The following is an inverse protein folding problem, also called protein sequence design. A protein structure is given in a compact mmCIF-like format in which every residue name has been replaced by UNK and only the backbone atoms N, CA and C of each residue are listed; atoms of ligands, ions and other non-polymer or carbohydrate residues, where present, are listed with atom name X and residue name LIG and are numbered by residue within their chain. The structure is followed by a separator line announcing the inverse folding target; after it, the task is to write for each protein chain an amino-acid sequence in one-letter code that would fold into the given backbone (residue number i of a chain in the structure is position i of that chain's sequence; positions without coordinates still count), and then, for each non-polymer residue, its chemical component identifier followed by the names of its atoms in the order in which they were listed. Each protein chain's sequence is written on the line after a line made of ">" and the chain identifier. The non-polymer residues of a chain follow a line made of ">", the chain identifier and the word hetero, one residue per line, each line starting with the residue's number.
data_IF_703929720547
#
_entry.id   IF_703929720547
#
_cell.length_a   1.000
_cell.length_b   1.000
_cell.length_c   1.000
_cell.angle_alpha   90.00
_cell.angle_beta   90.00
_cell.angle_gamma   90.00
#
_symmetry.space_group_name_H-M   'P 1'
#
loop_
_entity.id
_entity.type
_entity.pdbx_description
1 polymer ?
#
# COMPACT_ATOMS: atom_id res chain seq x y z
N UNK A 1 50.33 -4.94 -4.05
CA UNK A 1 49.71 -4.84 -4.14
C UNK A 1 49.18 -5.15 -4.45
N UNK A 2 49.10 -4.86 -3.82
CA UNK A 2 48.51 -5.40 -4.28
C UNK A 2 47.78 -4.92 -4.01
N UNK A 3 47.53 -4.57 -3.81
CA UNK A 3 47.19 -4.65 -3.58
C UNK A 3 45.91 -4.08 -3.64
N UNK A 4 46.41 -4.45 -3.53
CA UNK A 4 45.26 -4.44 -3.81
C UNK A 4 44.29 -3.76 -3.28
N UNK A 5 44.26 -3.81 -3.51
CA UNK A 5 43.92 -3.19 -3.29
C UNK A 5 43.13 -3.05 -2.74
N UNK A 6 43.62 -2.83 -2.58
CA UNK A 6 42.70 -2.66 -2.20
C UNK A 6 41.67 -2.33 -2.33
N UNK A 7 42.40 -2.84 -1.98
CA UNK A 7 41.49 -2.45 -1.84
C UNK A 7 40.87 -2.16 -1.69
N UNK A 8 41.14 -1.80 -1.72
CA UNK A 8 40.19 -2.13 -1.44
C UNK A 8 39.03 -1.64 -0.66
N UNK A 9 39.52 -1.01 -1.03
CA UNK A 9 39.49 -1.06 -1.03
C UNK A 9 38.92 -0.23 -0.06
N UNK A 10 39.05 -0.15 -0.40
CA UNK A 10 38.56 0.20 0.47
C UNK A 10 37.63 1.00 0.30
N UNK A 11 37.02 0.57 0.25
CA UNK A 11 36.76 0.30 0.79
C UNK A 11 35.71 1.12 1.24
N UNK A 12 36.02 0.85 0.92
CA UNK A 12 35.73 0.91 2.49
C UNK A 12 34.76 1.16 2.01
N UNK A 13 35.17 1.27 2.11
CA UNK A 13 34.60 1.87 2.80
C UNK A 13 34.03 2.31 2.78
N UNK A 14 33.71 2.31 2.83
CA UNK A 14 33.09 2.56 3.33
C UNK A 14 32.55 2.75 3.72
N UNK A 15 33.06 2.68 4.07
CA UNK A 15 32.50 2.79 4.15
C UNK A 15 31.28 3.09 4.67
N UNK A 16 31.52 3.24 4.66
CA UNK A 16 31.14 2.63 5.35
C UNK A 16 30.96 3.99 5.94
N UNK A 17 31.04 3.37 5.83
CA UNK A 17 30.61 3.88 6.20
C UNK A 17 30.11 4.39 6.91
N UNK A 18 30.15 4.04 6.85
CA UNK A 18 29.50 4.36 7.19
C UNK A 18 29.10 4.11 8.10
N UNK A 19 28.83 4.31 8.40
CA UNK A 19 28.16 4.58 8.79
C UNK A 19 27.86 4.49 9.84
N UNK A 20 28.47 5.11 9.32
CA UNK A 20 27.97 4.82 10.45
C UNK A 20 28.16 5.11 11.22
N UNK A 21 27.83 5.53 10.92
CA UNK A 21 27.53 5.60 11.84
C UNK A 21 27.01 5.64 12.31
N UNK A 22 26.50 5.47 12.15
CA UNK A 22 25.79 5.27 12.33
C UNK A 22 25.46 5.36 13.33
N UNK A 23 25.41 4.90 12.98
CA UNK A 23 24.86 4.49 13.90
C UNK A 23 24.16 4.98 14.70
N UNK A 24 24.11 4.64 14.68
CA UNK A 24 23.08 4.76 14.76
C UNK A 24 22.30 5.79 14.96
N UNK A 25 22.52 5.86 15.21
CA UNK A 25 21.99 6.61 15.56
C UNK A 25 20.95 6.94 14.16
N UNK A 26 21.37 6.40 13.80
CA UNK A 26 20.49 6.68 13.94
C UNK A 26 20.24 6.23 12.79
N UNK A 27 19.18 5.48 12.91
CA UNK A 27 17.88 4.99 13.06
C UNK A 27 17.21 6.51 12.60
N UNK A 28 17.46 7.50 13.55
CA UNK A 28 16.67 8.52 13.91
C UNK A 28 16.92 9.18 12.92
N UNK A 29 16.18 10.24 12.16
CA UNK A 29 16.37 11.11 10.92
C UNK A 29 16.63 10.42 9.92
N UNK A 30 16.64 8.98 9.86
CA UNK A 30 16.74 8.50 8.31
C UNK A 30 15.80 7.96 7.90
N UNK A 31 15.31 9.38 6.66
CA UNK A 31 13.57 8.73 5.94
C UNK A 31 13.87 7.27 5.63
N UNK A 32 12.57 6.96 5.65
CA UNK A 32 12.55 5.57 5.30
C UNK A 32 12.08 5.95 3.45
N UNK A 33 12.44 4.93 2.75
CA UNK A 33 12.11 4.97 1.49
C UNK A 33 10.09 4.66 1.54
N UNK A 34 9.52 5.01 0.68
CA UNK A 34 8.30 4.38 0.58
C UNK A 34 8.30 3.29 0.59
N UNK A 35 7.39 2.74 1.11
CA UNK A 35 7.69 1.09 1.24
C UNK A 35 6.31 0.40 0.13
N UNK A 36 6.60 -0.25 -0.78
CA UNK A 36 5.62 -0.65 -1.43
C UNK A 36 5.33 -2.44 -1.68
N UNK A 37 4.30 -2.54 -1.34
CA UNK A 37 3.86 -4.22 -1.79
C UNK A 37 2.52 -4.52 -2.32
N UNK A 38 2.79 -5.69 -3.27
CA UNK A 38 1.86 -6.43 -3.82
C UNK A 38 1.01 -7.41 -2.73
N UNK A 39 -0.22 -7.40 -3.18
CA UNK A 39 -1.39 -8.20 -2.30
C UNK A 39 -2.13 -8.55 -3.47
N UNK A 40 -2.55 -10.28 -3.60
CA UNK A 40 -3.48 -10.54 -4.42
C UNK A 40 -5.15 -10.49 -3.50
N UNK A 41 -6.04 -10.04 -4.39
CA UNK A 41 -6.94 -9.91 -2.92
C UNK A 41 -8.47 -10.25 -4.22
N UNK A 42 -10.03 -10.62 -3.74
CA UNK A 42 -10.91 -10.85 -4.77
C UNK A 42 -11.41 -9.27 -4.50
N UNK A 43 -11.57 -8.48 -5.70
CA UNK A 43 -12.14 -7.36 -5.19
C UNK A 43 -13.44 -7.29 -6.21
N UNK A 44 -14.19 -7.01 -4.96
CA UNK A 44 -16.23 -6.90 -5.09
C UNK A 44 -16.41 -5.42 -5.41
N UNK A 45 -17.62 -4.92 -5.86
CA UNK A 45 -18.24 -4.03 -5.53
C UNK A 45 -19.30 -3.65 -5.29
N UNK A 46 -19.47 -2.06 -4.68
CA UNK A 46 -20.50 -1.39 -4.45
C UNK A 46 -21.02 -0.11 -4.34
N UNK A 47 -22.07 0.70 -4.47
CA UNK A 47 -22.81 1.74 -4.95
C UNK A 47 -23.34 2.69 -3.79
N UNK A 48 -23.65 2.14 -2.59
CA UNK A 48 -24.47 2.90 -1.73
C UNK A 48 -23.85 4.41 -1.05
N UNK A 49 -24.68 5.15 -1.20
CA UNK A 49 -24.73 6.23 -0.61
C UNK A 49 -23.88 6.19 0.80
N UNK A 50 -23.40 7.32 1.05
CA UNK A 50 -22.99 7.63 2.49
C UNK A 50 -21.89 7.92 3.03
N UNK A 51 -21.04 7.59 4.34
CA UNK A 51 -19.63 7.98 4.69
C UNK A 51 -19.33 6.71 5.26
N UNK A 52 -17.85 6.55 5.14
CA UNK A 52 -17.14 5.84 5.52
C UNK A 52 -16.55 6.11 6.47
N UNK A 53 -15.81 4.84 6.87
CA UNK A 53 -15.66 4.36 8.56
C UNK A 53 -14.18 5.71 8.59
N UNK A 54 -13.85 6.52 8.19
CA UNK A 54 -12.53 7.43 8.07
C UNK A 54 -13.56 8.63 8.17
N UNK A 55 -15.05 8.09 7.85
CA UNK A 55 -15.96 9.80 8.02
C UNK A 55 -15.67 10.45 6.37
N UNK A 56 -15.15 10.20 5.84
CA UNK A 56 -15.68 10.54 4.49
C UNK A 56 -16.49 10.31 3.44
N UNK A 57 -17.36 11.00 2.75
CA UNK A 57 -18.59 10.56 1.64
C UNK A 57 -17.42 9.41 1.10
N UNK A 58 -18.42 8.29 0.51
CA UNK A 58 -18.08 7.68 -0.66
C UNK A 58 -17.90 8.22 -1.95
N UNK A 59 -16.86 8.18 -2.77
CA UNK A 59 -16.81 8.42 -3.98
C UNK A 59 -15.68 7.75 -4.59
N UNK A 60 -15.64 7.66 -5.77
CA UNK A 60 -15.04 7.24 -7.12
C UNK A 60 -13.41 7.27 -6.33
N UNK A 61 -13.11 5.79 -6.03
CA UNK A 61 -11.70 5.74 -5.47
C UNK A 61 -11.48 5.44 -3.80
N UNK A 62 -12.71 4.93 -3.11
CA UNK A 62 -12.84 4.66 -1.56
C UNK A 62 -13.11 3.16 -1.80
N UNK A 63 -12.78 2.77 -1.05
CA UNK A 63 -12.49 1.16 -0.77
C UNK A 63 -13.03 0.81 0.82
N UNK A 64 -13.85 -0.13 0.89
CA UNK A 64 -13.77 -0.95 2.22
C UNK A 64 -12.79 -2.29 2.34
N UNK A 65 -12.26 -2.54 3.41
CA UNK A 65 -11.18 -3.09 3.65
C UNK A 65 -11.20 -3.88 4.97
N UNK A 66 -10.73 -4.73 5.00
CA UNK A 66 -10.01 -5.79 6.64
C UNK A 66 -8.71 -4.91 7.06
N UNK A 67 -9.52 -3.83 8.19
CA UNK A 67 -8.55 -3.16 8.55
C UNK A 67 -7.17 -3.87 9.57
N UNK A 68 -7.00 -5.17 9.85
CA UNK A 68 -6.95 -5.98 10.39
C UNK A 68 -5.17 -6.50 9.42
N UNK A 69 -5.60 -6.60 8.07
CA UNK A 69 -4.73 -6.51 6.86
C UNK A 69 -4.44 -5.47 6.19
N UNK A 70 -5.23 -4.54 6.30
CA UNK A 70 -4.97 -3.05 5.20
C UNK A 70 -5.69 -2.00 6.55
N UNK A 71 -4.50 -1.68 6.52
CA UNK A 71 -4.69 -0.11 7.83
C UNK A 71 -5.60 0.52 7.38
N UNK A 72 -6.84 0.91 7.79
CA UNK A 72 -7.89 2.74 7.21
C UNK A 72 -6.82 3.94 6.59
N UNK A 73 -6.66 4.75 5.72
CA UNK A 73 -5.97 5.52 5.56
C UNK A 73 -4.65 4.94 4.45
N UNK A 74 -4.54 3.60 4.31
CA UNK A 74 -3.41 3.21 3.66
C UNK A 74 -4.12 3.22 1.90
N UNK A 75 -3.49 4.01 1.05
CA UNK A 75 -3.06 4.37 -0.03
C UNK A 75 -2.53 3.22 -0.95
N UNK A 76 -3.76 2.81 -1.86
CA UNK A 76 -3.45 1.84 -2.95
C UNK A 76 -3.94 2.11 -4.43
N UNK A 77 -3.75 1.09 -5.45
CA UNK A 77 -3.86 1.12 -6.80
C UNK A 77 -4.62 -0.41 -6.67
N UNK A 78 -5.66 -0.19 -7.65
CA UNK A 78 -6.48 -1.71 -7.61
C UNK A 78 -6.12 -1.08 -9.32
N UNK A 79 -5.86 -2.29 -10.31
CA UNK A 79 -6.25 -2.42 -11.26
C UNK A 79 -7.22 -2.62 -12.26
N UNK A 80 -7.58 -1.46 -13.09
CA UNK A 80 -8.56 -1.57 -13.56
C UNK A 80 -10.08 -0.79 -12.82
N UNK A 81 -9.26 0.06 -11.97
CA UNK A 81 -10.17 0.64 -11.11
C UNK A 81 -9.54 1.93 -10.78
N UNK A 82 -8.23 1.68 -10.63
CA UNK A 82 -7.35 3.36 -10.14
C UNK A 82 -6.80 3.03 -8.38
N UNK A 83 -6.33 4.29 -8.51
CA UNK A 83 -5.76 5.14 -7.37
C UNK A 83 -7.43 4.89 -6.09
N UNK A 84 -6.94 4.06 -4.96
CA UNK A 84 -7.70 3.86 -4.20
C UNK A 84 -7.42 4.43 -2.33
N UNK A 85 -8.53 4.63 -1.29
CA UNK A 85 -8.15 5.25 -0.13
C UNK A 85 -8.70 4.16 0.71
N UNK A 86 -8.51 3.15 1.46
CA UNK A 86 -8.65 2.14 2.24
C UNK A 86 -9.61 3.35 3.46
N UNK A 87 -10.70 3.66 3.07
CA UNK A 87 -11.30 4.41 4.17
C UNK A 87 -12.79 3.74 4.66
N UNK A 88 -12.97 1.84 4.38
CA UNK A 88 -14.37 1.93 4.88
C UNK A 88 -14.23 0.48 5.61
N UNK A 89 -15.04 0.32 5.89
CA UNK A 89 -14.96 -1.18 6.37
C UNK A 89 -16.57 -2.04 5.97
N UNK A 90 -16.40 -3.42 6.11
CA UNK A 90 -17.48 -3.92 5.81
C UNK A 90 -17.59 -5.47 6.96
N UNK A 91 -18.65 -5.77 7.36
CA UNK A 91 -18.89 -7.03 8.18
C UNK A 91 -18.04 -8.05 7.47
N UNK A 92 -18.88 -8.51 6.21
CA UNK A 92 -18.42 -9.49 4.95
C UNK A 92 -16.93 -8.92 4.68
N UNK A 93 -16.21 -7.75 4.68
CA UNK A 93 -15.06 -7.76 3.92
C UNK A 93 -14.06 -8.20 4.86
N UNK A 94 -13.73 -9.27 5.01
CA UNK A 94 -12.64 -9.69 5.62
C UNK A 94 -11.61 -10.24 5.01
N UNK A 95 -10.18 -10.83 5.65
CA UNK A 95 -8.88 -11.34 4.47
C UNK A 95 -8.54 -10.36 3.23
N UNK A 96 -8.52 -10.97 2.14
CA UNK A 96 -7.97 -10.41 1.40
C UNK A 96 -9.27 -10.16 0.32
N UNK A 97 -10.30 -9.62 0.63
CA UNK A 97 -11.54 -9.21 0.14
C UNK A 97 -11.71 -7.68 0.20
N UNK A 98 -11.42 -6.98 -0.63
CA UNK A 98 -11.86 -5.67 -1.03
C UNK A 98 -13.29 -5.12 -1.52
N UNK A 99 -13.43 -4.30 -0.90
CA UNK A 99 -14.86 -3.62 -1.99
C UNK A 99 -14.69 -2.11 -2.40
N UNK A 100 -15.08 -2.11 -3.65
CA UNK A 100 -14.93 -0.97 -4.42
C UNK A 100 -15.94 -0.04 -4.88
N UNK A 101 -15.62 0.69 -4.43
CA UNK A 101 -17.14 2.16 -4.66
C UNK A 101 -17.31 2.30 -6.33
N UNK A 102 -18.33 2.36 -6.27
CA UNK A 102 -18.96 2.68 -8.06
C UNK A 102 -20.11 3.53 -7.48
N UNK A 103 -19.98 4.75 -8.80
CA UNK A 103 -21.32 5.95 -8.65
C UNK A 103 -22.11 5.20 -9.38
N UNK A 104 -22.24 3.70 -9.72
CA UNK A 104 -23.70 3.69 -10.32
C UNK A 104 -23.46 2.08 -10.26
N UNK A 105 -25.15 1.21 -9.98
CA UNK A 105 -25.33 -0.13 -10.00
C UNK A 105 -24.77 -0.54 -10.98
N UNK A 106 -24.66 0.33 -12.76
CA UNK A 106 -24.73 -0.38 -13.66
C UNK A 106 -22.99 -0.71 -13.12
N UNK A 107 -22.12 0.44 -12.98
CA UNK A 107 -20.56 0.57 -12.80
C UNK A 107 -20.52 -1.10 -12.14
N UNK A 108 -20.77 -0.67 -10.76
CA UNK A 108 -20.63 -1.53 -9.99
C UNK A 108 -21.19 -3.15 -10.59
N UNK A 109 -22.02 -3.47 -11.11
CA UNK A 109 -22.23 -4.93 -11.95
C UNK A 109 -21.24 -5.19 -12.64
N UNK A 110 -20.62 -4.22 -13.62
CA UNK A 110 -19.67 -4.15 -14.32
C UNK A 110 -18.40 -4.52 -14.04
N UNK A 111 -17.95 -4.43 -13.18
CA UNK A 111 -17.20 -4.44 -12.33
C UNK A 111 -17.09 -6.02 -11.97
N UNK A 112 -18.38 -6.54 -11.14
CA UNK A 112 -18.38 -7.90 -10.84
C UNK A 112 -17.80 -8.15 -9.43
N UNK A 113 -17.06 -9.15 -9.70
CA UNK A 113 -15.86 -9.99 -8.68
C UNK A 113 -14.73 -10.22 -9.39
N UNK A 114 -13.28 -9.57 -9.14
CA UNK A 114 -12.13 -10.30 -9.86
C UNK A 114 -11.06 -10.18 -8.53
N UNK A 115 -10.47 -11.15 -9.10
CA UNK A 115 -8.92 -11.41 -8.46
C UNK A 115 -8.32 -10.26 -9.86
N UNK A 116 -7.46 -9.72 -8.40
CA UNK A 116 -6.51 -8.21 -9.16
C UNK A 116 -5.52 -8.91 -7.98
N UNK A 117 -4.07 -8.25 -8.37
CA UNK A 117 -3.08 -7.80 -7.42
C UNK A 117 -2.94 -6.64 -7.67
N UNK A 118 -3.25 -6.13 -5.89
CA UNK A 118 -3.28 -4.52 -5.85
C UNK A 118 -1.85 -4.25 -5.46
N UNK A 119 -1.61 -2.67 -5.87
CA UNK A 119 -0.53 -2.42 -4.93
C UNK A 119 -0.65 -1.49 -3.74
N UNK A 120 0.16 -1.80 -2.42
CA UNK A 120 -0.40 -1.26 -1.39
C UNK A 120 1.03 0.06 -0.98
N UNK A 121 0.47 1.47 -0.14
CA UNK A 121 1.80 2.28 -0.35
C UNK A 121 1.79 2.44 0.80
N UNK A 122 2.92 1.93 1.76
CA UNK A 122 3.23 1.94 2.53
C UNK A 122 3.62 3.59 3.80
#
# INVERSE_FOLDING_TARGET
>A
MGRGTRRWGPALAAVLLGTLLGAGGSAFGQPQAPQEYRLKVDAVAYYLPGRTALGVPVRKGVVAVDPKLIPLGTKLHVPGYGPALAADVGWAIKGRIIDLWFPSTAQARDWGRRTVTITIYG
#
